data_IF_085176646832
#
_entry.id   IF_085176646832
#
_cell.length_a   1.000
_cell.length_b   1.000
_cell.length_c   1.000
_cell.angle_alpha   90.00
_cell.angle_beta   90.00
_cell.angle_gamma   90.00
#
_symmetry.space_group_name_H-M   'P 1'
#
loop_
_entity.id
_entity.type
_entity.pdbx_description
1 polymer ?
#
# COMPACT_ATOMS: atom_id res chain seq x y z
N UNK A 1 -8.38 -1.17 16.10
CA UNK A 1 -8.65 0.20 15.12
C UNK A 1 -9.75 -0.33 13.88
N UNK A 2 -11.11 0.67 14.06
CA UNK A 2 -11.47 0.04 12.74
C UNK A 2 -11.11 0.39 11.31
N UNK A 3 -10.36 -0.24 10.81
CA UNK A 3 -10.07 0.55 9.09
C UNK A 3 -11.12 1.31 8.28
N UNK A 4 -11.37 2.57 7.96
CA UNK A 4 -11.82 3.27 7.48
C UNK A 4 -11.95 2.72 5.34
N UNK A 5 -13.43 2.78 5.28
CA UNK A 5 -13.32 2.69 3.77
C UNK A 5 -12.51 3.27 2.86
N UNK A 6 -12.09 4.70 2.68
CA UNK A 6 -11.56 4.99 2.01
C UNK A 6 -9.57 4.72 2.32
N UNK A 7 -9.54 4.11 3.62
CA UNK A 7 -8.10 3.65 3.79
C UNK A 7 -8.12 1.86 3.18
N UNK A 8 -9.18 1.35 2.76
CA UNK A 8 -9.24 0.39 2.07
C UNK A 8 -9.08 0.19 1.07
N UNK A 9 -10.28 1.16 0.30
CA UNK A 9 -9.78 1.30 -1.36
C UNK A 9 -8.58 1.73 -1.72
N UNK A 10 -7.46 2.69 -1.04
CA UNK A 10 -6.39 2.75 -1.08
C UNK A 10 -5.60 2.20 -1.00
N UNK A 11 -5.45 1.20 0.23
CA UNK A 11 -4.82 -0.27 0.22
C UNK A 11 -5.40 -1.11 -0.99
N UNK A 12 -6.03 -1.56 -1.37
CA UNK A 12 -6.41 -1.89 -2.51
C UNK A 12 -5.67 -1.69 -4.00
N UNK A 13 -5.79 -0.52 -4.50
CA UNK A 13 -5.90 0.05 -5.59
C UNK A 13 -3.86 -0.01 -5.16
N UNK A 14 -3.26 0.49 -3.94
CA UNK A 14 -1.56 -0.10 -4.22
C UNK A 14 -1.12 -1.23 -4.49
N UNK A 15 -2.18 -1.89 -3.88
CA UNK A 15 -1.39 -3.51 -3.81
C UNK A 15 -1.57 -3.85 -5.14
N UNK A 16 -2.89 -3.79 -5.86
CA UNK A 16 -3.25 -3.78 -7.56
C UNK A 16 -2.02 -3.30 -7.81
N UNK A 17 -1.75 -1.72 -7.85
CA UNK A 17 -0.54 -1.25 -8.71
C UNK A 17 1.19 -2.12 -8.77
N UNK A 18 1.04 -2.61 -7.19
CA UNK A 18 2.41 -3.35 -7.04
C UNK A 18 2.49 -4.55 -7.64
N UNK A 19 1.18 -5.43 -7.42
CA UNK A 19 1.27 -6.43 -8.28
C UNK A 19 1.44 -6.69 -9.64
N UNK A 20 1.21 -5.44 -10.12
CA UNK A 20 0.82 -5.48 -11.91
C UNK A 20 2.23 -4.66 -12.28
N UNK A 21 2.80 -4.05 -11.52
CA UNK A 21 3.92 -3.24 -11.84
C UNK A 21 5.58 -3.18 -11.45
N UNK A 22 5.03 -3.63 -10.22
CA UNK A 22 6.46 -4.10 -9.67
C UNK A 22 6.54 -2.57 -8.37
N UNK A 23 5.50 -2.05 -8.70
CA UNK A 23 5.82 -0.22 -8.17
C UNK A 23 4.11 0.41 -8.21
N UNK A 24 4.28 1.14 -7.01
CA UNK A 24 3.10 2.41 -6.89
C UNK A 24 3.71 3.48 -8.10
N UNK A 25 2.66 3.56 -9.19
CA UNK A 25 2.99 4.18 -10.25
C UNK A 25 2.29 5.75 -9.50
N UNK A 26 3.10 7.16 -10.02
CA UNK A 26 3.02 8.20 -9.45
C UNK A 26 1.47 9.02 -9.55
N UNK A 27 0.89 8.61 -10.75
CA UNK A 27 -0.64 9.27 -10.80
C UNK A 27 -1.41 8.33 -10.24
N UNK A 28 -0.96 7.55 -9.91
CA UNK A 28 -2.03 6.61 -8.93
C UNK A 28 -1.90 6.85 -7.70
N UNK A 29 -1.01 7.58 -7.21
CA UNK A 29 -0.95 8.03 -5.91
C UNK A 29 -1.42 9.38 -5.81
N UNK A 30 -1.23 10.53 -7.41
CA UNK A 30 -1.83 11.40 -7.30
C UNK A 30 -3.53 11.48 -6.95
N UNK A 31 -4.11 10.64 -8.01
CA UNK A 31 -5.53 10.15 -8.47
C UNK A 31 -5.95 10.17 -6.33
N UNK A 32 -5.40 9.02 -5.81
CA UNK A 32 -5.87 8.37 -4.28
C UNK A 32 -5.88 9.57 -3.74
N UNK A 33 -4.62 10.88 -3.50
CA UNK A 33 -4.44 11.85 -2.72
C UNK A 33 -5.78 12.96 -2.61
N UNK A 34 -5.79 12.82 -3.98
CA UNK A 34 -7.26 13.86 -4.38
C UNK A 34 -8.30 13.55 -4.49
N UNK A 35 -8.73 12.25 -4.06
CA UNK A 35 -9.90 11.48 -3.89
C UNK A 35 -9.95 11.29 -2.25
N UNK A 36 -9.04 11.15 -1.35
CA UNK A 36 -9.48 10.59 -0.21
C UNK A 36 -8.16 11.61 0.83
N UNK A 37 -7.64 12.39 0.36
CA UNK A 37 -6.70 13.11 1.26
C UNK A 37 -5.30 12.79 1.36
N UNK A 38 -4.34 13.63 1.49
CA UNK A 38 -3.18 13.05 1.63
C UNK A 38 -2.83 12.13 2.52
N UNK A 39 -3.27 11.83 3.79
CA UNK A 39 -2.87 11.72 4.95
C UNK A 39 -3.59 9.85 5.01
N UNK A 40 -4.76 9.67 4.20
CA UNK A 40 -5.22 8.67 3.73
C UNK A 40 -4.82 8.12 3.46
N UNK A 41 -4.25 8.45 1.91
CA UNK A 41 -3.29 7.73 0.81
C UNK A 41 -2.25 7.10 1.33
N UNK A 42 -1.16 8.56 2.14
CA UNK A 42 -0.31 8.20 2.26
C UNK A 42 -0.26 6.68 3.48
N UNK A 43 -0.97 7.32 4.63
CA UNK A 43 -0.47 5.83 6.16
C UNK A 43 -1.24 4.66 4.74
N UNK A 44 -1.86 4.09 3.94
CA UNK A 44 -2.21 2.85 3.20
C UNK A 44 -0.99 2.52 2.50
N UNK A 45 -0.16 3.62 1.74
CA UNK A 45 0.86 3.54 1.47
C UNK A 45 1.86 2.85 1.97
N UNK A 46 2.43 3.41 3.28
CA UNK A 46 2.75 3.24 4.49
C UNK A 46 2.60 2.04 4.73
N UNK A 47 1.39 1.62 4.76
CA UNK A 47 1.02 0.52 5.71
C UNK A 47 1.43 -1.11 4.57
N UNK A 48 1.08 -0.54 3.40
CA UNK A 48 1.40 -1.80 2.90
C UNK A 48 3.03 -1.95 2.04
N UNK A 49 3.68 -0.92 1.78
CA UNK A 49 4.77 -1.11 2.23
C UNK A 49 5.91 -2.07 3.31
N UNK A 50 4.98 -1.94 4.84
CA UNK A 50 5.59 -1.96 5.99
C UNK A 50 5.07 -3.70 5.67
N UNK A 51 3.99 -4.06 5.58
CA UNK A 51 3.26 -5.39 4.87
C UNK A 51 4.28 -6.22 4.26
N UNK A 52 4.79 -5.65 3.31
CA UNK A 52 5.59 -6.02 2.22
C UNK A 52 6.89 -6.46 2.76
N UNK A 53 7.59 -5.51 3.22
CA UNK A 53 8.76 -5.40 3.70
C UNK A 53 8.81 -6.80 5.15
N UNK A 54 7.64 -6.45 5.92
CA UNK A 54 7.99 -7.83 6.61
C UNK A 54 7.66 -9.59 6.00
N UNK A 55 6.76 -9.37 5.34
CA UNK A 55 6.69 -10.54 4.78
C UNK A 55 8.05 -10.68 3.88
N UNK A 56 8.84 -10.16 3.15
CA UNK A 56 9.95 -10.29 2.97
C UNK A 56 10.88 -10.73 3.85
N UNK A 57 11.08 -10.08 4.67
CA UNK A 57 11.98 -10.59 6.23
C UNK A 57 11.59 -12.07 6.76
N UNK A 58 10.14 -12.35 6.61
CA UNK A 58 9.63 -13.27 6.98
C UNK A 58 10.09 -14.79 5.91
N UNK A 59 10.14 -14.27 5.16
CA UNK A 59 10.17 -15.14 3.66
C UNK A 59 12.26 -15.38 3.72
N UNK A 60 12.57 -14.72 4.29
CA UNK A 60 14.31 -14.63 4.53
C UNK A 60 14.27 -15.56 5.71
N UNK A 61 14.13 -15.39 7.03
CA UNK A 61 14.15 -16.04 7.59
C UNK A 61 14.07 -17.62 7.93
N UNK A 62 13.04 -17.99 7.03
CA UNK A 62 12.72 -19.44 6.90
C UNK A 62 13.62 -19.67 6.46
N UNK A 63 14.40 -19.89 5.44
CA UNK A 63 15.48 -19.79 4.47
C UNK A 63 17.02 -20.46 4.96
N UNK A 64 16.95 -19.78 6.17
CA UNK A 64 18.25 -19.83 6.61
C UNK A 64 18.71 -20.35 8.40
#
# INVERSE_FOLDING_TARGET
>A
MKQNLAELECEDAIINDKQRFGRVRTNMMKVLRSKHGEDVANRALNRINKRLQENHFSLRDELF
#
